data_IF_601638931216
#
_entry.id   IF_601638931216
#
_cell.length_a   1.000
_cell.length_b   1.000
_cell.length_c   1.000
_cell.angle_alpha   90.00
_cell.angle_beta   90.00
_cell.angle_gamma   90.00
#
_symmetry.space_group_name_H-M   'P 1'
#
loop_
_entity.id
_entity.type
_entity.pdbx_description
1 polymer ?
#
# COMPACT_ATOMS: atom_id res chain seq x y z
N UNK A 1 8.85 -5.12 -3.47
CA UNK A 1 8.33 -5.69 -2.75
C UNK A 1 7.21 -5.01 -1.73
N UNK A 2 6.49 -5.32 -1.37
CA UNK A 2 5.27 -4.46 -0.57
C UNK A 2 4.82 -5.48 0.27
N UNK A 3 4.67 -5.25 1.60
CA UNK A 3 4.22 -6.18 2.59
C UNK A 3 2.59 -5.90 3.04
N UNK A 4 1.48 -6.55 2.95
CA UNK A 4 0.24 -6.14 2.89
C UNK A 4 -0.49 -7.48 4.32
N UNK A 5 -0.68 -6.99 5.26
CA UNK A 5 -1.80 -7.71 6.40
C UNK A 5 -3.43 -7.11 6.50
N UNK A 6 -3.75 -8.13 6.68
CA UNK A 6 -5.20 -8.17 6.94
C UNK A 6 -6.13 -9.61 8.08
N UNK A 7 -5.80 -8.75 8.99
CA UNK A 7 -6.84 -9.83 10.32
C UNK A 7 -8.27 -9.04 10.12
N UNK A 8 -8.85 -11.01 10.33
CA UNK A 8 -10.41 -10.57 10.50
C UNK A 8 -11.23 -11.25 11.52
N UNK A 9 -12.24 -11.16 11.69
CA UNK A 9 -13.56 -11.89 12.66
C UNK A 9 -14.31 -11.10 11.99
N UNK A 10 -15.94 -11.93 12.66
CA UNK A 10 -16.86 -11.88 12.47
C UNK A 10 -17.26 -10.42 12.74
N UNK A 11 -16.57 -9.64 13.08
CA UNK A 11 -17.16 -7.80 13.77
C UNK A 11 -15.98 -7.08 13.16
N UNK A 12 -14.94 -7.29 12.67
CA UNK A 12 -14.46 -6.30 12.30
C UNK A 12 -12.95 -6.95 11.53
N UNK A 13 -12.39 -6.01 10.65
CA UNK A 13 -11.25 -6.40 9.84
C UNK A 13 -9.95 -5.00 10.22
N UNK A 14 -8.97 -5.49 10.63
CA UNK A 14 -7.70 -4.58 10.58
C UNK A 14 -6.98 -5.22 9.41
N UNK A 15 -6.31 -3.97 9.12
CA UNK A 15 -5.69 -4.04 7.50
C UNK A 15 -4.35 -3.10 8.25
N UNK A 16 -2.98 -3.59 7.47
CA UNK A 16 -1.58 -2.99 7.65
C UNK A 16 -0.94 -3.20 6.63
N UNK A 17 -0.13 -2.13 6.35
CA UNK A 17 0.79 -1.78 5.06
C UNK A 17 2.00 -1.32 5.62
N UNK A 18 3.13 -1.87 4.52
CA UNK A 18 4.95 -1.34 4.41
C UNK A 18 4.40 0.42 4.16
N UNK A 19 5.03 0.92 4.34
CA UNK A 19 5.69 2.50 3.98
C UNK A 19 6.54 2.43 2.94
N UNK A 20 7.01 1.05 2.34
CA UNK A 20 8.10 1.44 1.66
C UNK A 20 7.88 1.39 0.11
N UNK A 21 8.31 2.01 -0.72
CA UNK A 21 7.86 1.86 -2.35
C UNK A 21 9.56 2.54 -2.80
N UNK A 22 9.86 1.52 -4.07
CA UNK A 22 10.61 1.14 -4.43
C UNK A 22 10.29 1.81 -5.88
N UNK A 23 11.13 2.24 -5.90
CA UNK A 23 11.33 3.24 -7.44
C UNK A 23 12.73 2.16 -8.15
N UNK A 24 12.63 2.06 -9.68
CA UNK A 24 13.67 1.45 -10.20
C UNK A 24 13.22 2.30 -11.87
N UNK A 25 14.52 3.14 -11.93
CA UNK A 25 14.48 3.85 -12.97
C UNK A 25 16.17 3.21 -13.91
N UNK A 26 15.92 2.94 -14.74
CA UNK A 26 16.78 2.41 -15.69
C UNK A 26 18.41 2.16 -14.78
N UNK A 27 19.01 2.85 -13.99
CA UNK A 27 20.50 2.47 -12.97
C UNK A 27 20.17 3.27 -12.22
N UNK A 28 19.16 3.44 -11.41
CA UNK A 28 18.66 4.32 -10.03
C UNK A 28 17.36 3.42 -9.31
N UNK A 29 17.85 3.11 -8.19
CA UNK A 29 16.84 2.65 -7.22
C UNK A 29 16.48 3.56 -6.40
N UNK A 30 15.47 3.96 -6.14
CA UNK A 30 15.09 4.98 -4.92
C UNK A 30 14.01 3.94 -4.43
N UNK A 31 14.22 4.44 -2.68
CA UNK A 31 13.46 4.05 -1.80
C UNK A 31 12.60 5.15 -1.21
N UNK A 32 11.43 5.53 -1.16
CA UNK A 32 10.65 6.44 -0.64
C UNK A 32 9.55 5.38 0.55
N UNK A 33 9.79 5.81 2.02
CA UNK A 33 9.57 5.39 3.15
C UNK A 33 8.11 5.99 3.47
N UNK A 34 7.56 7.01 2.91
CA UNK A 34 6.58 7.49 3.26
C UNK A 34 4.82 7.66 2.64
N UNK A 35 5.51 6.18 1.68
CA UNK A 35 4.27 6.00 1.66
C UNK A 35 2.71 5.49 2.06
N UNK A 36 1.82 6.13 2.26
CA UNK A 36 0.19 5.17 2.02
C UNK A 36 0.16 4.64 1.06
N UNK A 37 -0.68 2.84 1.45
CA UNK A 37 -1.16 2.09 0.31
C UNK A 37 -2.69 2.03 0.79
N UNK A 38 -2.90 2.14 2.13
CA UNK A 38 -4.32 1.87 2.96
C UNK A 38 -4.78 3.25 2.56
N UNK A 39 -6.05 2.92 2.13
CA UNK A 39 -7.08 4.09 2.07
C UNK A 39 -8.73 3.74 2.50
N UNK A 40 -9.16 4.76 2.56
CA UNK A 40 -10.99 4.69 3.08
C UNK A 40 -11.58 4.82 1.62
N UNK A 41 -12.55 4.16 1.31
CA UNK A 41 -13.13 4.33 -0.25
C UNK A 41 -14.42 5.02 -0.29
N UNK A 42 -14.59 5.03 1.60
CA UNK A 42 -16.50 5.44 1.63
C UNK A 42 -16.10 6.29 3.15
N UNK A 43 -16.36 7.39 3.28
CA UNK A 43 -16.63 7.99 4.77
C UNK A 43 -18.33 7.53 5.29
N UNK A 44 -18.77 7.12 4.19
CA UNK A 44 -20.02 6.33 5.38
C UNK A 44 -19.61 5.13 5.68
N UNK A 45 -19.24 3.84 4.80
CA UNK A 45 -19.33 2.68 4.87
C UNK A 45 -17.80 2.37 5.24
N UNK A 46 -17.56 0.95 5.95
CA UNK A 46 -16.74 0.74 6.13
C UNK A 46 -16.34 -0.12 4.94
N UNK A 47 -15.39 0.98 4.40
CA UNK A 47 -14.80 -0.32 2.86
C UNK A 47 -13.50 0.91 3.19
N UNK A 48 -12.49 -0.34 3.12
CA UNK A 48 -10.99 -0.15 3.07
C UNK A 48 -9.90 -0.79 1.84
N UNK A 49 -9.29 -0.02 1.37
CA UNK A 49 -8.48 -0.78 0.11
C UNK A 49 -7.04 -0.75 0.63
N UNK A 50 -6.35 -1.56 -0.19
CA UNK A 50 -4.66 -1.68 0.07
C UNK A 50 -4.57 -1.68 -1.31
N UNK A 51 -3.23 -1.01 -1.77
CA UNK A 51 -2.96 -0.95 -3.09
C UNK A 51 -1.25 -1.60 -3.16
N UNK A 52 -1.20 -2.70 -3.89
CA UNK A 52 0.37 -3.07 -3.93
C UNK A 52 0.99 -2.86 -5.88
N UNK A 53 2.43 -3.19 -5.84
CA UNK A 53 2.65 -2.83 -7.15
C UNK A 53 3.83 -2.17 -6.79
N UNK A 54 4.68 -2.17 -8.12
CA UNK A 54 6.42 -1.57 -8.02
C UNK A 54 5.97 -0.24 -9.52
N UNK A 55 6.53 0.83 -8.59
CA UNK A 55 6.52 1.84 -9.19
C UNK A 55 7.80 1.69 -10.27
N UNK A 56 7.60 1.87 -11.36
CA UNK A 56 7.70 1.76 -12.74
C UNK A 56 7.85 2.70 -13.36
N UNK A 57 9.34 3.69 -13.12
CA UNK A 57 8.45 5.38 -13.92
C UNK A 57 9.08 5.08 -15.58
N UNK A 58 8.26 5.23 -16.58
CA UNK A 58 8.62 5.53 -17.29
C UNK A 58 8.59 6.81 -18.10
N UNK A 59 9.69 7.44 -18.37
CA UNK A 59 9.87 8.44 -19.11
C UNK A 59 8.93 9.00 -20.02
#
# INVERSE_FOLDING_TARGET
>A
MTAEIAIMNKEAIALASDSAVTSIQENCQKIFTSANKLFSLSKYHPVGIMIFGRFHGRQ
#
